data_IF_573249072747
#
_entry.id   IF_573249072747
#
_cell.length_a   1.000
_cell.length_b   1.000
_cell.length_c   1.000
_cell.angle_alpha   90.00
_cell.angle_beta   90.00
_cell.angle_gamma   90.00
#
_symmetry.space_group_name_H-M   'P 1'
#
loop_
_entity.id
_entity.type
_entity.pdbx_description
1 polymer ?
#
# COMPACT_ATOMS: atom_id res chain seq x y z
N UNK A 1 36.02 -28.08 -4.04
CA UNK A 1 34.91 -27.50 -3.47
C UNK A 1 34.15 -26.36 -4.53
N UNK A 2 33.30 -26.77 -5.23
CA UNK A 2 33.13 -25.64 -6.40
C UNK A 2 31.79 -26.19 -7.04
N UNK A 3 30.93 -26.61 -6.30
CA UNK A 3 29.92 -27.39 -7.18
C UNK A 3 28.47 -27.28 -6.74
N UNK A 4 28.64 -26.52 -5.55
CA UNK A 4 27.14 -25.86 -5.15
C UNK A 4 26.52 -24.46 -5.51
N UNK A 5 27.08 -24.05 -6.00
CA UNK A 5 26.87 -22.75 -6.63
C UNK A 5 25.91 -22.67 -7.88
N UNK A 6 25.94 -23.93 -8.87
CA UNK A 6 25.46 -24.12 -10.30
C UNK A 6 24.40 -24.44 -10.23
N UNK A 7 23.59 -25.48 -8.98
CA UNK A 7 22.46 -25.97 -8.79
C UNK A 7 21.35 -25.48 -8.94
N UNK A 8 21.05 -24.14 -8.21
CA UNK A 8 20.03 -23.27 -8.30
C UNK A 8 19.86 -22.17 -9.75
N UNK A 9 20.82 -22.23 -10.70
CA UNK A 9 20.96 -21.49 -12.05
C UNK A 9 20.12 -22.52 -12.74
N UNK A 10 20.29 -24.08 -12.71
CA UNK A 10 19.89 -25.20 -13.56
C UNK A 10 18.80 -25.63 -13.28
N UNK A 11 18.24 -25.76 -12.34
CA UNK A 11 16.87 -25.90 -12.63
C UNK A 11 15.64 -24.83 -13.23
N UNK A 12 15.90 -23.48 -12.88
CA UNK A 12 15.09 -22.43 -13.93
C UNK A 12 15.37 -22.78 -14.91
N UNK A 13 16.51 -22.86 -15.82
CA UNK A 13 16.62 -23.59 -17.32
C UNK A 13 16.29 -24.43 -17.98
N UNK A 14 15.98 -25.77 -17.49
CA UNK A 14 15.87 -26.90 -17.57
C UNK A 14 14.25 -26.80 -17.28
N UNK A 15 13.19 -26.14 -16.67
CA UNK A 15 11.94 -26.25 -16.46
C UNK A 15 10.76 -25.49 -17.37
N UNK A 16 12.20 -24.37 -18.46
CA UNK A 16 11.42 -23.84 -19.87
C UNK A 16 11.19 -24.60 -21.17
N UNK A 17 12.55 -25.70 -21.09
CA UNK A 17 12.17 -26.69 -22.44
C UNK A 17 11.95 -27.32 -22.90
N UNK A 18 10.40 -27.59 -21.77
CA UNK A 18 9.61 -28.76 -22.36
C UNK A 18 8.05 -28.32 -21.94
N UNK A 19 7.83 -27.88 -23.44
CA UNK A 19 6.33 -27.53 -24.02
C UNK A 19 5.02 -29.09 -22.87
N UNK A 20 4.25 -28.40 -22.61
CA UNK A 20 3.43 -29.06 -21.74
C UNK A 20 2.65 -28.73 -20.62
N UNK A 21 1.51 -28.10 -20.01
CA UNK A 21 1.49 -27.94 -18.60
C UNK A 21 2.42 -27.25 -17.82
N UNK A 22 2.33 -25.92 -17.67
CA UNK A 22 3.40 -25.26 -16.38
C UNK A 22 1.94 -25.03 -15.71
N UNK A 23 1.64 -26.18 -15.17
CA UNK A 23 1.16 -26.06 -13.82
C UNK A 23 2.30 -24.48 -12.60
N UNK A 24 1.63 -23.65 -12.37
CA UNK A 24 1.73 -22.30 -11.93
C UNK A 24 2.21 -23.26 -10.26
N UNK A 25 3.85 -22.82 -10.45
CA UNK A 25 4.67 -23.22 -9.34
C UNK A 25 4.22 -22.34 -8.25
N UNK A 26 3.45 -23.11 -7.59
CA UNK A 26 3.24 -22.22 -6.23
C UNK A 26 4.13 -21.61 -6.13
N UNK A 27 4.19 -20.42 -5.86
CA UNK A 27 5.39 -19.27 -5.31
C UNK A 27 5.69 -19.42 -4.16
N UNK A 28 4.88 -20.38 -3.13
CA UNK A 28 4.84 -20.69 -1.82
C UNK A 28 6.09 -21.51 -1.88
N UNK A 29 6.76 -22.67 -2.81
CA UNK A 29 7.55 -23.65 -2.84
C UNK A 29 8.86 -23.21 -3.06
N UNK A 30 8.84 -21.57 -3.43
CA UNK A 30 10.63 -20.75 -3.24
C UNK A 30 10.75 -20.97 -2.03
N UNK A 31 12.29 -21.61 -1.44
CA UNK A 31 12.93 -21.47 -0.58
C UNK A 31 13.52 -19.90 -0.49
N UNK A 32 12.33 -19.21 1.03
CA UNK A 32 12.97 -18.13 1.19
C UNK A 32 13.78 -17.79 2.27
N UNK A 33 15.26 -18.15 1.75
CA UNK A 33 16.25 -17.99 2.69
C UNK A 33 17.17 -16.77 2.21
N UNK A 34 17.88 -16.10 3.04
CA UNK A 34 18.91 -15.03 3.13
C UNK A 34 20.49 -15.08 2.56
N UNK A 35 20.90 -15.44 1.63
CA UNK A 35 22.10 -15.98 1.19
C UNK A 35 22.70 -14.92 1.88
N UNK A 36 23.82 -15.38 2.28
CA UNK A 36 24.96 -14.77 3.10
C UNK A 36 25.29 -13.34 2.90
N UNK A 37 25.59 -13.28 1.62
CA UNK A 37 25.70 -11.94 1.23
C UNK A 37 24.76 -11.17 0.67
N UNK A 38 22.97 -10.99 0.44
CA UNK A 38 22.21 -10.94 0.62
C UNK A 38 22.20 -10.08 1.81
N UNK A 39 22.25 -11.15 3.26
CA UNK A 39 21.86 -10.70 4.75
C UNK A 39 22.64 -9.52 4.97
N UNK A 40 24.24 -9.24 4.55
CA UNK A 40 24.99 -8.61 4.54
C UNK A 40 24.70 -7.02 3.69
N UNK A 41 24.47 -7.44 2.62
CA UNK A 41 23.73 -6.20 1.90
C UNK A 41 22.50 -5.60 2.14
N UNK A 42 21.87 -6.76 2.86
CA UNK A 42 20.38 -5.62 3.65
C UNK A 42 20.95 -4.83 4.73
N UNK A 43 21.75 -5.49 5.55
CA UNK A 43 22.21 -4.56 7.02
C UNK A 43 23.58 -3.23 6.79
N UNK A 44 23.79 -3.05 5.09
CA UNK A 44 24.23 -2.01 4.93
C UNK A 44 23.24 -1.16 4.38
N UNK A 45 22.13 -1.32 3.71
CA UNK A 45 21.21 -0.47 3.29
C UNK A 45 19.91 -0.32 4.00
N UNK A 46 19.90 -1.01 5.12
CA UNK A 46 19.15 -0.16 6.70
C UNK A 46 19.36 0.92 6.92
N UNK A 47 20.86 1.37 6.76
CA UNK A 47 21.50 2.51 7.26
C UNK A 47 21.15 3.82 5.93
N UNK A 48 20.35 3.26 5.02
CA UNK A 48 20.12 4.79 4.60
C UNK A 48 19.06 5.60 5.19
N UNK A 49 18.55 6.89 4.57
CA UNK A 49 17.81 7.80 5.21
C UNK A 49 16.21 7.05 4.81
N UNK A 50 15.26 7.24 5.43
CA UNK A 50 13.61 6.24 5.29
C UNK A 50 13.05 7.72 5.29
N UNK A 51 11.95 7.32 4.66
CA UNK A 51 10.64 8.70 4.81
C UNK A 51 9.80 7.78 6.20
N UNK A 52 10.02 8.58 7.43
CA UNK A 52 9.43 7.97 8.30
C UNK A 52 8.17 9.44 9.09
N UNK A 53 8.21 10.39 8.10
CA UNK A 53 7.44 11.60 8.81
C UNK A 53 6.25 11.28 8.54
N UNK A 54 5.49 11.42 9.60
CA UNK A 54 3.85 11.63 9.46
C UNK A 54 3.44 12.57 9.51
N UNK A 55 1.76 12.49 9.09
CA UNK A 55 1.08 13.99 9.20
C UNK A 55 -0.08 13.90 10.17
N UNK A 56 -0.51 14.85 10.87
CA UNK A 56 -1.57 14.96 11.58
C UNK A 56 -2.61 15.16 10.86
N UNK A 57 -4.00 14.59 10.49
CA UNK A 57 -4.69 14.90 10.40
C UNK A 57 -5.79 15.15 11.67
N UNK A 58 -6.56 16.83 11.49
CA UNK A 58 -7.03 17.34 12.42
C UNK A 58 -8.39 16.32 12.82
N UNK A 59 -9.20 16.33 14.14
CA UNK A 59 -10.33 15.62 14.22
C UNK A 59 -11.51 17.12 13.46
N UNK A 60 -12.22 15.86 13.00
CA UNK A 60 -13.59 16.61 12.23
C UNK A 60 -14.68 15.82 11.30
N UNK A 61 -14.95 16.49 11.07
CA UNK A 61 -16.26 15.81 9.30
C UNK A 61 -15.41 16.18 8.33
N UNK A 62 -15.88 15.08 7.36
CA UNK A 62 -15.29 14.78 5.90
C UNK A 62 -16.28 14.12 5.45
N UNK A 63 -16.53 14.37 3.94
CA UNK A 63 -17.85 13.95 2.78
C UNK A 63 -16.81 12.17 2.31
N UNK A 64 -17.43 11.00 3.06
CA UNK A 64 -16.84 10.30 2.65
C UNK A 64 -17.46 9.53 1.65
N UNK A 65 -17.54 8.55 0.95
CA UNK A 65 -18.13 8.18 -0.27
C UNK A 65 -18.21 8.96 -1.52
N UNK A 66 -18.44 8.39 -2.58
CA UNK A 66 -19.05 8.97 -3.70
C UNK A 66 -20.61 9.76 -4.21
N UNK A 67 -20.89 10.57 -4.86
CA UNK A 67 -22.37 11.02 -5.60
C UNK A 67 -22.21 10.68 -6.77
N UNK A 68 -22.83 10.20 -7.12
CA UNK A 68 -23.11 9.87 -9.08
C UNK A 68 -22.91 11.15 -9.46
N UNK A 69 -24.17 11.87 -9.04
CA UNK A 69 -24.41 13.17 -10.10
C UNK A 69 -22.74 13.75 -10.34
N UNK A 70 -21.95 13.93 -9.15
CA UNK A 70 -20.49 14.29 -9.25
C UNK A 70 -19.42 13.42 -10.08
N UNK A 71 -19.88 12.79 -9.94
CA UNK A 71 -18.49 10.94 -10.17
C UNK A 71 -19.54 10.06 -10.96
N UNK A 72 -19.54 10.09 -12.18
CA UNK A 72 -19.69 9.23 -12.71
C UNK A 72 -19.14 7.59 -12.76
N UNK A 73 -17.81 7.91 -12.41
CA UNK A 73 -17.23 6.47 -12.66
C UNK A 73 -17.00 5.67 -11.20
N UNK A 74 -18.28 5.92 -9.93
CA UNK A 74 -17.94 5.39 -8.82
C UNK A 74 -18.66 4.85 -8.87
N UNK A 75 -18.10 3.50 -7.87
CA UNK A 75 -18.55 1.93 -7.90
C UNK A 75 -19.83 2.13 -6.61
N UNK A 76 -20.29 0.92 -6.74
CA UNK A 76 -21.18 0.32 -5.81
C UNK A 76 -20.90 0.39 -4.15
N UNK A 77 -20.11 0.56 -3.97
CA UNK A 77 -19.21 0.25 -2.92
C UNK A 77 -18.65 1.44 -2.07
N UNK A 78 -18.84 2.63 -2.96
CA UNK A 78 -18.77 4.01 -2.55
C UNK A 78 -20.20 4.33 -2.21
N UNK A 79 -21.53 4.09 -1.90
CA UNK A 79 -22.54 4.37 -1.87
C UNK A 79 -23.59 4.09 -0.28
N UNK A 80 -23.75 5.06 0.05
CA UNK A 80 -23.92 6.04 -0.24
C UNK A 80 -22.70 7.28 0.12
N UNK A 81 -23.05 7.97 -0.65
CA UNK A 81 -22.41 9.12 -0.39
C UNK A 81 -22.51 9.97 1.67
N UNK A 82 -21.67 10.03 2.40
CA UNK A 82 -21.92 10.73 3.97
C UNK A 82 -20.90 11.25 4.68
N UNK A 83 -21.93 12.59 5.41
CA UNK A 83 -21.11 12.98 6.50
C UNK A 83 -20.57 11.68 7.84
N UNK A 84 -18.74 11.83 7.94
CA UNK A 84 -17.76 10.58 8.72
C UNK A 84 -17.53 11.87 9.44
N UNK A 85 -18.13 11.71 11.31
CA UNK A 85 -16.89 12.28 11.80
C UNK A 85 -15.35 11.33 11.93
N UNK A 86 -14.10 11.78 12.02
CA UNK A 86 -12.91 11.08 12.44
C UNK A 86 -12.45 12.00 13.43
N UNK A 87 -12.04 10.93 14.67
CA UNK A 87 -10.94 12.13 15.56
C UNK A 87 -9.44 12.16 15.28
N UNK A 88 -8.69 13.01 15.65
CA UNK A 88 -7.05 12.91 15.17
C UNK A 88 -6.42 11.89 15.25
N UNK A 89 -5.66 11.82 14.30
CA UNK A 89 -4.87 10.80 14.46
C UNK A 89 -3.26 11.51 13.35
N UNK A 90 -2.58 10.53 13.65
CA UNK A 90 -1.00 11.38 12.74
C UNK A 90 -1.50 9.63 11.45
N UNK A 91 -0.87 9.64 10.22
CA UNK A 91 -1.07 9.05 9.30
C UNK A 91 1.01 9.02 8.59
N UNK A 92 1.21 7.83 8.28
CA UNK A 92 2.55 7.97 7.43
C UNK A 92 2.33 9.02 5.60
N UNK A 93 3.09 10.09 5.78
CA UNK A 93 3.33 10.97 4.88
C UNK A 93 3.64 10.20 3.37
N UNK A 94 4.09 8.84 3.50
CA UNK A 94 4.59 8.20 2.51
C UNK A 94 4.12 6.69 2.53
N UNK A 95 3.55 6.08 1.60
CA UNK A 95 3.59 4.39 1.13
C UNK A 95 5.33 3.75 2.39
N UNK A 96 5.02 2.76 2.99
CA UNK A 96 6.06 2.13 3.42
C UNK A 96 6.77 2.00 2.77
N UNK A 97 7.75 1.78 2.62
CA UNK A 97 9.13 2.10 1.63
C UNK A 97 9.99 0.45 1.85
N UNK A 98 10.41 0.16 0.75
CA UNK A 98 11.28 -1.18 0.84
C UNK A 98 12.30 -1.14 1.89
N UNK A 99 13.16 0.01 2.29
CA UNK A 99 13.85 0.17 3.01
C UNK A 99 14.23 0.19 4.85
N UNK A 100 12.36 0.96 5.02
CA UNK A 100 11.78 0.45 6.17
C UNK A 100 11.21 -1.05 6.60
N UNK A 101 10.91 -1.91 5.60
CA UNK A 101 10.40 -3.18 5.58
C UNK A 101 11.63 -3.49 5.41
N UNK A 102 12.53 -3.73 5.27
CA UNK A 102 13.81 -4.09 5.03
C UNK A 102 14.51 -4.08 6.88
N UNK A 103 14.34 -2.73 7.71
CA UNK A 103 15.08 -2.77 8.81
C UNK A 103 13.73 -4.20 9.50
N UNK A 104 12.40 -3.49 9.94
CA UNK A 104 11.98 -4.96 10.34
C UNK A 104 11.99 -6.40 10.06
N UNK A 105 12.67 -6.87 8.74
CA UNK A 105 12.65 -8.33 8.53
C UNK A 105 13.70 -7.95 9.36
N UNK A 106 14.50 -7.56 8.93
CA UNK A 106 16.24 -8.05 9.93
C UNK A 106 15.69 -8.18 11.26
N UNK A 107 15.30 -7.12 11.82
CA UNK A 107 15.12 -6.51 13.29
C UNK A 107 14.16 -7.86 13.69
N UNK A 108 13.36 -8.96 13.30
CA UNK A 108 12.61 -9.82 13.65
C UNK A 108 13.16 -11.06 12.89
N UNK A 109 14.18 -11.39 12.09
CA UNK A 109 15.31 -12.75 11.19
C UNK A 109 13.94 -13.33 10.46
N UNK A 110 12.85 -12.53 10.25
CA UNK A 110 11.93 -12.71 8.73
C UNK A 110 12.67 -12.97 7.96
N UNK A 111 12.15 -13.71 6.75
CA UNK A 111 12.58 -14.31 5.13
C UNK A 111 13.01 -13.03 4.33
N UNK A 112 13.29 -13.32 3.16
CA UNK A 112 13.21 -11.91 2.36
C UNK A 112 11.93 -11.71 1.51
N UNK A 113 11.36 -11.08 1.44
CA UNK A 113 10.23 -10.87 0.17
C UNK A 113 10.47 -11.43 -1.33
N UNK A 114 9.44 -12.08 -1.64
CA UNK A 114 9.61 -12.90 -3.05
C UNK A 114 10.47 -12.14 -4.06
N UNK A 115 9.94 -10.60 -4.32
CA UNK A 115 10.49 -9.98 -5.64
C UNK A 115 12.32 -9.79 -5.15
N UNK A 116 12.41 -9.96 -3.67
CA UNK A 116 14.16 -9.66 -3.44
C UNK A 116 15.06 -10.79 -3.86
N UNK A 117 14.43 -11.77 -3.93
CA UNK A 117 14.99 -13.23 -4.21
C UNK A 117 15.43 -13.59 -6.12
N UNK A 118 14.27 -12.88 -6.52
CA UNK A 118 14.70 -12.66 -8.32
C UNK A 118 15.75 -12.60 -8.56
N UNK A 119 16.46 -11.38 -7.74
CA UNK A 119 17.32 -10.47 -8.37
C UNK A 119 18.73 -11.13 -7.30
N UNK A 120 18.70 -12.05 -7.15
CA UNK A 120 19.62 -12.62 -6.29
C UNK A 120 20.06 -12.51 -4.82
N UNK A 121 19.05 -12.23 -4.39
CA UNK A 121 19.25 -11.11 -2.99
C UNK A 121 19.96 -10.04 -3.03
N UNK A 122 20.01 -9.38 -4.53
CA UNK A 122 20.52 -8.25 -4.31
C UNK A 122 19.23 -7.08 -4.65
N UNK A 123 19.16 -6.69 -3.62
CA UNK A 123 18.42 -5.54 -3.66
C UNK A 123 18.56 -4.23 -4.18
N UNK A 124 18.03 -3.72 -4.87
CA UNK A 124 18.38 -3.05 -5.63
C UNK A 124 18.54 -1.32 -4.90
N UNK A 125 19.80 -0.69 -4.88
CA UNK A 125 19.65 0.44 -4.28
C UNK A 125 18.90 1.60 -4.75
N UNK A 126 18.45 1.18 -6.27
CA UNK A 126 17.52 2.50 -6.72
C UNK A 126 16.03 2.06 -6.38
N UNK A 127 15.54 0.90 -5.36
CA UNK A 127 14.46 0.81 -4.85
C UNK A 127 13.96 0.79 -3.19
N UNK A 128 15.35 1.51 -2.97
CA UNK A 128 14.87 2.18 -1.36
C UNK A 128 13.93 2.92 -1.01
N UNK A 129 13.38 3.50 -1.61
CA UNK A 129 12.77 4.44 -1.78
C UNK A 129 11.46 4.44 -2.41
N UNK A 130 11.37 3.06 -2.75
CA UNK A 130 9.58 2.55 -3.41
C UNK A 130 8.67 1.70 -2.66
N UNK A 131 7.87 1.92 -2.75
CA UNK A 131 6.86 1.45 -1.54
C UNK A 131 7.28 -0.09 -1.65
N UNK A 132 7.04 -0.73 -0.61
CA UNK A 132 7.27 -1.95 -0.28
C UNK A 132 5.74 -3.07 -1.07
N UNK A 133 5.77 -4.38 -1.28
CA UNK A 133 4.56 -4.96 -2.40
C UNK A 133 4.88 -6.15 -1.70
N UNK A 134 3.80 -7.13 -2.27
CA UNK A 134 4.08 -8.47 -1.80
C UNK A 134 3.72 -8.73 -0.15
N UNK A 135 3.39 -8.08 0.42
CA UNK A 135 2.85 -8.00 1.49
C UNK A 135 1.76 -8.51 1.96
N UNK A 136 1.01 -9.20 2.83
CA UNK A 136 -0.24 -9.25 3.45
C UNK A 136 -0.66 -8.52 4.75
N UNK A 137 -1.80 -8.09 4.54
CA UNK A 137 -2.60 -7.82 5.79
C UNK A 137 -1.98 -8.05 7.38
N UNK A 138 -1.51 -9.46 7.32
CA UNK A 138 -0.75 -9.87 8.47
C UNK A 138 0.64 -9.22 8.43
N UNK A 139 1.16 -8.92 7.62
CA UNK A 139 2.64 -8.56 7.75
C UNK A 139 2.74 -7.09 7.95
N UNK A 140 1.78 -6.56 6.78
CA UNK A 140 1.62 -5.14 7.11
C UNK A 140 1.38 -4.40 8.66
N UNK A 141 -0.32 -5.40 8.92
CA UNK A 141 -0.19 -4.85 10.15
C UNK A 141 0.56 -5.12 11.62
N UNK A 142 1.37 -6.57 11.40
CA UNK A 142 2.63 -6.85 12.25
C UNK A 142 3.77 -5.79 11.74
N UNK A 143 3.93 -5.17 10.78
CA UNK A 143 5.41 -4.08 10.50
C UNK A 143 5.17 -2.36 11.22
N UNK A 144 3.65 -2.34 11.09
CA UNK A 144 2.78 -1.42 11.80
C UNK A 144 2.81 -1.52 13.32
N UNK A 145 2.51 -2.68 13.89
CA UNK A 145 2.66 -2.56 15.42
C UNK A 145 4.02 -2.49 15.34
N UNK A 146 5.12 -3.46 15.08
CA UNK A 146 6.79 -2.83 15.51
C UNK A 146 7.08 -1.75 15.32
N UNK A 147 6.25 -0.98 14.38
CA UNK A 147 6.83 0.84 14.63
C UNK A 147 6.16 1.34 15.14
N UNK A 148 5.41 0.58 16.66
CA UNK A 148 4.16 1.39 17.19
C UNK A 148 3.70 2.17 16.53
N UNK A 149 2.69 1.70 15.71
CA UNK A 149 1.59 2.34 14.87
C UNK A 149 0.69 0.93 14.49
N UNK A 150 -0.60 1.54 13.52
CA UNK A 150 -1.09 0.45 13.29
C UNK A 150 -1.89 0.87 12.24
N UNK A 151 -2.28 0.24 11.06
CA UNK A 151 -2.89 0.11 10.08
C UNK A 151 -3.95 1.48 10.11
N UNK A 152 -4.12 1.91 9.23
CA UNK A 152 -5.70 3.40 9.20
C UNK A 152 -6.47 2.36 9.37
N UNK A 153 -7.69 2.83 9.52
CA UNK A 153 -9.41 2.64 8.93
C UNK A 153 -9.05 3.20 7.48
N UNK A 154 -10.44 2.40 7.00
CA UNK A 154 -10.77 2.92 5.77
C UNK A 154 -11.55 4.38 5.89
N UNK A 155 -11.89 4.48 6.64
CA UNK A 155 -12.38 6.14 6.88
C UNK A 155 -10.94 7.30 7.23
N UNK A 156 -9.82 6.88 7.94
CA UNK A 156 -8.73 7.64 8.10
C UNK A 156 -7.91 8.00 6.96
N UNK A 157 -7.96 6.61 5.90
CA UNK A 157 -7.31 6.44 5.07
C UNK A 157 -7.52 7.77 3.77
N UNK A 158 -9.57 7.60 3.88
CA UNK A 158 -9.95 8.63 2.47
C UNK A 158 -10.14 10.08 3.01
N UNK A 159 -9.91 10.50 4.31
CA UNK A 159 -9.67 11.54 4.90
C UNK A 159 -8.98 12.27 4.75
N UNK A 160 -7.41 11.19 4.91
CA UNK A 160 -5.96 12.03 5.20
C UNK A 160 -5.60 12.05 2.92
N UNK A 161 -6.61 11.45 2.17
CA UNK A 161 -6.55 11.54 0.88
C UNK A 161 -7.32 12.75 0.14
N UNK A 162 -8.39 13.05 0.56
CA UNK A 162 -9.60 13.91 -0.04
C UNK A 162 -10.10 15.16 1.00
N UNK A 163 -9.32 15.62 1.73
CA UNK A 163 -9.89 16.11 2.88
C UNK A 163 -11.13 16.45 3.12
N UNK A 164 -11.84 17.18 3.23
CA UNK A 164 -13.12 17.53 3.70
C UNK A 164 -13.79 17.65 3.12
N UNK A 165 -13.88 18.04 2.03
CA UNK A 165 -15.01 18.99 0.61
C UNK A 165 -15.34 17.59 -0.24
N UNK A 166 -15.06 16.33 -0.14
CA UNK A 166 -15.42 15.42 -1.09
C UNK A 166 -14.71 15.41 -2.76
N UNK A 167 -13.59 16.20 -2.49
CA UNK A 167 -12.97 15.86 -3.88
C UNK A 167 -12.70 14.31 -4.36
N UNK A 168 -12.80 14.70 -5.88
CA UNK A 168 -12.19 13.07 -6.31
C UNK A 168 -10.97 12.85 -6.38
N UNK A 169 -10.17 13.19 -6.48
CA UNK A 169 -8.48 13.00 -6.44
C UNK A 169 -8.39 13.97 -5.05
N UNK A 170 -6.92 13.48 -4.59
CA UNK A 170 -6.62 13.93 -3.73
C UNK A 170 -5.27 15.78 -4.23
N UNK A 171 -5.68 16.16 -4.93
CA UNK A 171 -5.24 17.58 -5.69
C UNK A 171 -6.84 17.77 -6.37
N UNK A 172 -7.72 17.27 -6.17
CA UNK A 172 -9.04 18.26 -6.40
C UNK A 172 -10.01 17.47 -7.41
N UNK A 173 -10.69 18.11 -8.34
CA UNK A 173 -11.40 17.16 -9.42
C UNK A 173 -10.91 17.11 -10.60
N UNK A 174 -10.07 17.32 -11.20
CA UNK A 174 -9.61 17.44 -12.41
C UNK A 174 -9.08 15.83 -12.48
N UNK A 175 -9.09 15.83 -14.11
CA UNK A 175 -8.46 14.48 -13.94
C UNK A 175 -7.57 13.91 -14.32
N UNK A 176 -7.16 12.32 -13.56
CA UNK A 176 -6.23 11.84 -13.42
C UNK A 176 -5.41 11.94 -14.97
N UNK A 177 -4.06 11.93 -14.48
CA UNK A 177 -3.02 11.91 -15.85
C UNK A 177 -1.44 11.43 -14.92
N UNK A 178 -0.93 10.78 -16.13
CA UNK A 178 0.58 9.97 -15.50
C UNK A 178 1.52 11.39 -14.52
N UNK A 179 0.88 12.43 -14.90
CA UNK A 179 2.01 13.70 -14.47
C UNK A 179 1.53 13.60 -12.93
N UNK A 180 0.71 12.78 -12.62
CA UNK A 180 0.14 13.47 -11.15
C UNK A 180 0.19 12.19 -10.42
N UNK A 181 0.24 10.59 -11.22
CA UNK A 181 -0.10 9.77 -10.16
C UNK A 181 0.36 8.29 -11.18
N UNK A 182 0.94 6.99 -10.69
CA UNK A 182 1.03 6.29 -11.46
C UNK A 182 0.32 5.52 -11.19
N UNK A 183 -0.41 4.65 -12.66
CA UNK A 183 -1.62 4.13 -13.07
C UNK A 183 -1.63 3.91 -14.53
N UNK A 184 -2.18 3.03 -14.69
CA UNK A 184 -2.61 2.54 -16.04
C UNK A 184 -1.55 1.85 -16.71
N UNK A 185 -0.30 1.07 -16.17
CA UNK A 185 1.05 0.73 -16.71
C UNK A 185 0.66 -0.37 -17.65
N UNK A 186 -0.37 -1.35 -17.38
CA UNK A 186 -0.67 -2.56 -17.77
C UNK A 186 -0.51 -2.50 -19.68
N UNK A 187 -0.94 -1.64 -20.19
CA UNK A 187 -1.12 -0.88 -21.80
C UNK A 187 0.38 -0.65 -22.36
N UNK A 188 1.40 -0.35 -21.26
CA UNK A 188 2.66 -0.18 -22.29
C UNK A 188 2.96 -1.07 -23.14
N UNK A 189 2.99 -0.37 -24.20
CA UNK A 189 3.31 -1.18 -25.39
C UNK A 189 4.58 -1.15 -25.53
N UNK A 190 5.31 -2.35 -26.20
CA UNK A 190 6.64 -2.38 -25.86
C UNK A 190 6.80 -3.55 -25.59
N UNK A 191 8.60 -4.02 -24.88
CA UNK A 191 8.82 -5.15 -24.52
C UNK A 191 8.63 -5.99 -23.29
N UNK A 192 7.20 -5.29 -22.83
CA UNK A 192 6.63 -5.62 -21.28
C UNK A 192 5.36 -6.49 -21.81
N UNK A 193 4.87 -6.24 -22.80
CA UNK A 193 3.70 -6.89 -23.60
C UNK A 193 3.67 -8.65 -23.52
N UNK A 194 5.01 -8.57 -24.56
CA UNK A 194 5.76 -9.85 -24.44
C UNK A 194 6.10 -10.86 -23.08
N UNK A 195 6.48 -9.95 -22.34
CA UNK A 195 6.90 -10.85 -21.18
C UNK A 195 6.09 -10.38 -19.93
N UNK A 196 5.37 -11.33 -19.89
CA UNK A 196 4.03 -10.88 -18.63
C UNK A 196 5.14 -11.11 -17.61
N UNK A 197 5.88 -11.83 -16.95
CA UNK A 197 6.88 -11.99 -16.24
C UNK A 197 7.91 -11.11 -15.28
N UNK A 198 8.18 -10.46 -16.45
CA UNK A 198 8.89 -8.77 -16.33
C UNK A 198 8.11 -7.94 -15.39
N UNK A 199 6.54 -8.14 -15.61
CA UNK A 199 5.77 -7.01 -14.61
C UNK A 199 5.81 -7.54 -13.53
N UNK A 200 5.80 -8.50 -13.11
CA UNK A 200 6.10 -9.46 -11.93
C UNK A 200 7.61 -9.06 -10.99
N UNK A 201 8.87 -9.03 -11.75
CA UNK A 201 9.80 -8.86 -11.20
C UNK A 201 10.15 -7.26 -10.96
N UNK A 202 9.65 -6.64 -11.78
CA UNK A 202 10.31 -5.39 -12.09
C UNK A 202 8.60 -4.45 -12.76
N UNK A 203 7.62 -4.45 -11.56
CA UNK A 203 6.31 -3.51 -11.68
C UNK A 203 7.14 -1.81 -11.72
N UNK A 204 6.41 -1.14 -12.93
CA UNK A 204 6.60 0.09 -12.84
C UNK A 204 6.18 1.22 -11.87
N UNK A 205 6.64 0.56 -10.50
CA UNK A 205 6.28 1.84 -9.41
C UNK A 205 7.51 2.80 -9.49
N UNK A 206 7.12 3.92 -8.46
CA UNK A 206 8.03 4.92 -8.50
C UNK A 206 7.93 5.22 -6.98
N UNK A 207 8.81 6.36 -6.88
CA UNK A 207 9.79 6.43 -5.41
C UNK A 207 8.88 7.28 -4.61
N UNK A 208 8.26 7.54 -3.62
CA UNK A 208 6.87 7.15 -2.77
C UNK A 208 6.86 8.80 -2.44
N UNK A 209 8.03 9.78 -2.75
CA UNK A 209 8.23 10.81 -2.64
C UNK A 209 7.56 11.85 -4.59
N UNK A 210 7.32 10.90 -5.02
CA UNK A 210 7.42 11.08 -6.70
C UNK A 210 6.23 11.80 -6.21
N UNK A 211 5.66 13.10 -7.95
CA UNK A 211 4.22 13.91 -8.01
C UNK A 211 3.75 15.11 -6.88
N UNK A 212 5.06 15.44 -5.96
CA UNK A 212 5.04 16.44 -5.28
C UNK A 212 3.69 17.51 -5.75
N UNK A 213 3.07 18.15 -6.81
CA UNK A 213 2.14 18.35 -7.36
C UNK A 213 0.41 18.02 -6.92
N UNK A 214 0.86 16.45 -6.52
CA UNK A 214 -0.43 15.94 -6.66
C UNK A 214 -0.32 15.45 -5.27
N UNK A 215 0.23 15.92 -3.95
CA UNK A 215 -0.07 15.60 -2.15
C UNK A 215 -1.66 15.76 -2.63
N UNK A 216 -2.15 15.32 -0.67
CA UNK A 216 -3.39 15.25 -0.86
C UNK A 216 -3.77 16.36 -0.23
N UNK A 217 -4.98 17.41 0.59
CA UNK A 217 -4.47 18.87 1.39
C UNK A 217 -4.16 18.67 2.90
N UNK A 218 -3.97 17.49 3.18
CA UNK A 218 -2.74 17.87 4.20
C UNK A 218 -1.53 17.38 4.20
N UNK A 219 -1.26 17.44 3.16
CA UNK A 219 0.37 17.07 2.30
C UNK A 219 0.95 15.36 2.18
N UNK A 220 -0.59 14.33 2.07
CA UNK A 220 0.14 13.57 1.86
C UNK A 220 0.40 12.78 0.52
N UNK A 221 1.22 11.90 0.31
CA UNK A 221 1.83 11.47 -1.09
C UNK A 221 1.32 10.17 -1.11
N UNK A 222 1.31 9.96 -2.80
CA UNK A 222 0.51 8.66 -3.44
C UNK A 222 -0.60 8.54 -3.06
N UNK A 223 -1.63 9.17 -2.52
CA UNK A 223 -3.14 8.56 -2.13
C UNK A 223 -3.84 8.36 -3.56
N UNK A 224 -3.52 8.46 -4.44
CA UNK A 224 -3.92 7.53 -6.05
C UNK A 224 -2.88 6.65 -6.83
N UNK A 225 -3.02 5.73 -7.03
CA UNK A 225 -1.97 4.47 -7.96
C UNK A 225 -0.91 4.65 -7.03
N UNK A 226 0.18 4.32 -7.46
CA UNK A 226 1.48 3.83 -7.65
C UNK A 226 1.52 2.27 -7.06
N UNK A 227 1.20 1.91 -5.47
CA UNK A 227 0.54 0.61 -5.03
C UNK A 227 -0.89 1.11 -4.08
N UNK A 228 -1.74 -0.08 -4.63
CA UNK A 228 -3.08 0.26 -3.52
C UNK A 228 -2.74 -0.28 -1.88
N UNK A 229 -3.37 0.35 -1.02
CA UNK A 229 -3.05 0.02 0.26
C UNK A 229 -3.58 -0.54 1.39
N UNK A 230 -3.05 -1.62 1.59
CA UNK A 230 -4.34 -2.20 3.13
C UNK A 230 -4.62 -1.21 4.32
N UNK A 231 -5.89 -1.47 4.79
CA UNK A 231 -7.05 -1.01 5.71
C UNK A 231 -6.75 -1.63 6.96
N UNK A 232 -7.42 -1.45 7.99
CA UNK A 232 -7.71 -2.09 8.69
C UNK A 232 -9.27 -2.84 8.87
N UNK A 233 -9.65 -2.29 8.32
CA UNK A 233 -10.96 -2.60 8.08
C UNK A 233 -11.20 -4.00 7.50
N UNK A 234 -12.03 -4.75 7.95
CA UNK A 234 -13.23 -6.16 7.09
C UNK A 234 -14.09 -4.82 6.11
N UNK A 235 -13.38 -5.95 4.70
CA UNK A 235 -14.43 -5.64 3.55
C UNK A 235 -16.02 -5.76 3.56
N UNK A 236 -16.85 -5.29 3.06
CA UNK A 236 -18.08 -4.63 2.86
C UNK A 236 -18.61 -4.36 1.91
N UNK A 237 -19.01 -4.36 0.88
CA UNK A 237 -19.74 -3.58 -0.35
C UNK A 237 -20.87 -2.76 0.43
N UNK A 238 -21.71 -3.32 0.92
CA UNK A 238 -22.99 -2.33 1.57
C UNK A 238 -22.68 -1.59 2.95
N UNK A 239 -21.52 -1.73 3.75
CA UNK A 239 -20.75 -1.49 4.86
C UNK A 239 -21.46 0.70 4.98
N UNK A 240 -21.40 0.86 4.19
CA UNK A 240 -21.31 2.15 4.11
C UNK A 240 -23.40 2.88 4.21
N UNK A 241 -24.27 1.97 4.10
CA UNK A 241 -25.11 2.26 4.45
C UNK A 241 -25.61 1.81 5.99
N UNK A 242 -25.04 1.22 6.50
CA UNK A 242 -25.18 0.86 8.30
C UNK A 242 -23.97 1.49 8.92
N UNK A 243 -22.82 1.65 8.46
CA UNK A 243 -21.84 2.62 9.34
C UNK A 243 -22.30 3.66 10.16
N UNK A 244 -21.47 3.71 11.63
CA UNK A 244 -21.63 5.05 11.93
C UNK A 244 -20.70 6.41 11.81
N UNK A 245 -21.86 6.96 12.01
CA UNK A 245 -21.17 8.93 11.58
C UNK A 245 -20.02 9.07 12.37
N UNK A 246 -19.47 8.39 13.33
CA UNK A 246 -18.00 8.71 14.25
C UNK A 246 -16.99 7.31 14.08
N UNK A 247 -16.33 7.78 14.06
CA UNK A 247 -15.04 6.27 13.47
C UNK A 247 -15.40 5.62 13.24
N UNK A 248 -16.09 5.10 12.08
CA UNK A 248 -15.89 3.77 11.28
C UNK A 248 -15.03 2.87 11.17
N UNK A 249 -15.52 1.73 11.10
CA UNK A 249 -13.52 0.93 11.80
C UNK A 249 -14.36 -0.46 10.64
N UNK A 250 -14.85 -0.29 9.88
CA UNK A 250 -15.56 -1.77 9.10
C UNK A 250 -16.21 -2.66 9.86
N UNK A 251 -17.49 -3.51 9.73
CA UNK A 251 -18.02 -4.80 9.78
C UNK A 251 -17.04 -5.03 10.79
N UNK A 252 -17.64 -6.01 12.11
CA UNK A 252 -17.29 -6.53 12.91
C UNK A 252 -16.36 -7.60 12.46
N UNK A 253 -16.25 -8.53 11.50
CA UNK A 253 -16.12 -9.36 11.20
C UNK A 253 -15.99 -9.50 9.16
N UNK A 254 -15.35 -10.27 8.62
CA UNK A 254 -15.42 -10.69 7.18
C UNK A 254 -14.70 -11.64 7.00
N UNK A 255 -14.43 -11.70 5.20
CA UNK A 255 -13.33 -12.93 4.98
C UNK A 255 -12.46 -12.07 4.58
N UNK A 256 -12.83 -10.76 3.85
CA UNK A 256 -11.50 -9.88 3.04
C UNK A 256 -10.97 -8.71 3.92
N UNK A 257 -10.22 -8.17 3.57
CA UNK A 257 -9.58 -6.99 4.23
C UNK A 257 -9.42 -5.30 3.09
N UNK A 258 -9.92 -4.87 3.60
CA UNK A 258 -10.41 -3.41 2.73
C UNK A 258 -8.72 -2.90 2.13
N UNK A 259 -8.98 -2.80 0.76
CA UNK A 259 -8.01 -1.43 0.55
C UNK A 259 -7.96 -0.82 -0.27
N UNK A 260 -7.21 0.31 -0.38
CA UNK A 260 -7.45 1.59 -1.19
C UNK A 260 -6.68 1.92 -2.35
N UNK A 261 -6.68 2.87 -2.99
CA UNK A 261 -6.19 3.59 -3.60
C UNK A 261 -5.73 3.62 -4.93
N UNK A 262 -5.83 2.32 -5.28
CA UNK A 262 -5.48 1.60 -6.47
C UNK A 262 -3.96 1.61 -6.39
N UNK A 263 -3.09 0.60 -7.36
CA UNK A 263 -2.21 0.55 -7.66
C UNK A 263 -1.31 1.06 -9.41
N UNK A 264 -0.41 0.79 -9.88
CA UNK A 264 0.05 1.17 -10.96
C UNK A 264 -0.58 0.27 -12.20
N UNK A 265 -1.46 -0.91 -11.83
CA UNK A 265 -2.09 -1.24 -12.61
C UNK A 265 -3.16 -1.01 -13.12
N UNK A 266 -3.66 -0.23 -12.36
CA UNK A 266 -5.32 -0.05 -12.21
C UNK A 266 -5.77 1.35 -13.05
N UNK A 267 -6.81 1.29 -13.48
CA UNK A 267 -7.23 1.82 -14.48
C UNK A 267 -8.17 3.63 -13.49
N UNK A 268 -8.28 4.89 -14.38
CA UNK A 268 -8.72 5.83 -13.74
C UNK A 268 -9.55 5.58 -12.67
N UNK A 269 -10.66 4.43 -12.99
CA UNK A 269 -11.74 4.70 -12.19
C UNK A 269 -11.12 3.94 -10.86
N UNK A 270 -10.46 3.29 -10.64
CA UNK A 270 -10.03 2.33 -9.72
C UNK A 270 -8.45 3.45 -8.75
N UNK A 271 -8.13 4.78 -9.38
CA UNK A 271 -7.58 4.93 -8.29
C UNK A 271 -7.63 6.53 -7.86
N UNK A 272 -9.33 6.59 -8.21
CA UNK A 272 -10.39 7.45 -7.02
C UNK A 272 -10.07 6.60 -5.31
N UNK A 273 -9.52 8.19 -4.78
CA UNK A 273 -9.34 7.65 -2.71
C UNK A 273 -11.22 7.34 -2.49
N UNK A 274 -12.13 7.35 -2.97
CA UNK A 274 -13.61 7.46 -2.65
C UNK A 274 -13.47 5.54 -2.60
N UNK A 275 -12.92 4.77 -4.00
CA UNK A 275 -12.95 3.59 -3.89
C UNK A 275 -12.32 2.69 -3.37
N UNK A 276 -13.24 1.61 -2.72
CA UNK A 276 -12.94 0.65 -2.26
C UNK A 276 -12.96 -0.65 -2.44
N UNK A 277 -11.78 -1.59 -2.54
CA UNK A 277 -11.70 -3.01 -2.72
C UNK A 277 -12.08 -4.16 -1.63
N UNK A 278 -11.60 -5.61 -1.80
CA UNK A 278 -11.17 -6.14 -0.79
C UNK A 278 -10.47 -7.09 -1.13
N UNK A 279 -9.70 -7.70 -0.50
CA UNK A 279 -8.88 -9.33 -0.59
C UNK A 279 -8.61 -9.72 0.68
N UNK A 280 -8.67 -11.65 0.47
CA UNK A 280 -8.34 -11.97 1.44
C UNK A 280 -7.10 -11.75 2.21
N UNK A 281 -6.79 -11.97 3.60
CA UNK A 281 -6.11 -11.30 4.43
C UNK A 281 -4.43 -12.03 3.95
N UNK A 282 -4.14 -12.92 3.67
CA UNK A 282 -3.16 -13.74 3.18
C UNK A 282 -2.81 -13.41 1.56
N UNK A 283 -3.34 -12.46 1.44
CA UNK A 283 -3.42 -11.55 -0.43
C UNK A 283 -1.94 -10.93 -0.79
N UNK A 284 -0.89 -11.75 -1.63
CA UNK A 284 0.17 -10.85 -1.70
C UNK A 284 0.51 -10.56 -3.26
N UNK A 285 0.15 -9.02 -3.71
CA UNK A 285 0.45 -8.62 -4.89
C UNK A 285 1.52 -7.75 -4.94
N UNK A 286 1.92 -7.47 -6.12
CA UNK A 286 2.96 -6.61 -6.94
C UNK A 286 2.60 -5.13 -7.05
N UNK A 287 1.45 -4.78 -6.72
CA UNK A 287 0.55 -3.22 -6.67
C UNK A 287 -0.43 -3.41 -5.80
N UNK A 288 0.06 -3.67 -4.56
CA UNK A 288 -0.64 -3.90 -2.75
C UNK A 288 0.44 -3.61 -1.80
N UNK A 289 0.54 -2.47 -1.30
CA UNK A 289 1.25 -2.06 -0.24
C UNK A 289 0.62 -1.58 0.91
N UNK A 290 1.39 -0.63 1.64
CA UNK A 290 0.66 0.04 2.76
C UNK A 290 0.64 1.17 3.68
N UNK A 291 0.56 1.49 4.61
CA UNK A 291 1.21 2.99 5.10
C UNK A 291 0.37 2.92 6.50
N UNK A 292 0.75 3.44 7.62
CA UNK A 292 0.96 3.54 9.02
C UNK A 292 0.13 4.67 9.71
N UNK A 293 -0.82 4.15 10.28
CA UNK A 293 -1.25 5.11 11.44
C UNK A 293 -1.14 5.71 12.75
N UNK A 294 -0.97 6.39 13.55
CA UNK A 294 -1.03 6.03 14.81
C UNK A 294 -1.97 7.52 15.32
N UNK A 295 -2.28 6.83 16.63
CA UNK A 295 -3.24 7.37 17.91
C UNK A 295 -2.58 8.79 18.08
N UNK A 296 -3.75 9.73 18.25
CA UNK A 296 -2.57 10.90 18.96
C UNK A 296 -3.14 10.83 20.32
N UNK A 297 -2.05 11.09 21.22
CA UNK A 297 -2.01 10.66 22.54
C UNK A 297 -2.84 12.15 22.97
N UNK A 298 -3.88 12.28 23.87
CA UNK A 298 -4.57 13.25 24.29
C UNK A 298 -3.21 13.79 25.47
N UNK A 299 -2.82 14.98 25.48
CA UNK A 299 -1.96 15.91 25.75
C UNK A 299 -2.92 16.03 26.65
N UNK A 300 -3.36 15.27 27.46
CA UNK A 300 -4.33 15.66 29.19
C UNK A 300 -3.90 17.42 29.74
N UNK A 301 -3.90 17.89 29.12
CA UNK A 301 -4.53 19.35 29.66
C UNK A 301 -5.85 19.45 29.72
N UNK A 302 -6.16 18.95 31.27
CA UNK A 302 -7.39 19.29 31.43
C UNK A 302 -7.08 21.25 31.70
N UNK A 303 -8.12 22.02 30.53
CA UNK A 303 -8.60 23.43 30.89
C UNK A 303 -9.62 23.38 31.95
N UNK A 304 -8.80 23.10 33.32
CA UNK A 304 -9.12 23.71 34.47
C UNK A 304 -9.27 25.36 34.55
N UNK A 305 -10.74 25.57 33.70
CA UNK A 305 -11.10 27.42 34.00
C UNK A 305 -11.98 26.88 35.34
N UNK A 306 -11.54 27.46 36.22
CA UNK A 306 -12.57 27.93 37.19
C UNK A 306 -13.42 28.83 37.03
N UNK A 307 -14.73 29.33 36.83
CA UNK A 307 -15.52 30.37 36.48
C UNK A 307 -14.82 31.11 38.18
N UNK A 308 -14.67 32.62 37.94
CA UNK A 308 -14.68 33.61 38.77
C UNK A 308 -15.90 34.10 38.48
#
# INVERSE_FOLDING_TARGET
MRVFGIIAGIVITALIAMGGLVHALDVADVVREWTPEGKKLAAERVKLPAHDEMVLIPAGSFTMGSDRKIDHNAYQAEFPQRKVYVDAYEIDKFEVTTVQYLKFILAKDLAPLIDWQYDGGNFQETMVNHPVMHVSWDDANAYCKWAEKRLPTSAEWEKAARGEDGRIYPWGNQPAGLSRANFGRTGLSGPVRDRPERLLLYPPIVSVDKYENAVSPYGVYQMSGNVAEWTNDWYDQNYYKTAPDRNPKGPERGTQKAFRGGGWIDSTPSVRPAQRNGAGPNTKMNWLGFRCAKDVKDSGESQNAKPQ
#
